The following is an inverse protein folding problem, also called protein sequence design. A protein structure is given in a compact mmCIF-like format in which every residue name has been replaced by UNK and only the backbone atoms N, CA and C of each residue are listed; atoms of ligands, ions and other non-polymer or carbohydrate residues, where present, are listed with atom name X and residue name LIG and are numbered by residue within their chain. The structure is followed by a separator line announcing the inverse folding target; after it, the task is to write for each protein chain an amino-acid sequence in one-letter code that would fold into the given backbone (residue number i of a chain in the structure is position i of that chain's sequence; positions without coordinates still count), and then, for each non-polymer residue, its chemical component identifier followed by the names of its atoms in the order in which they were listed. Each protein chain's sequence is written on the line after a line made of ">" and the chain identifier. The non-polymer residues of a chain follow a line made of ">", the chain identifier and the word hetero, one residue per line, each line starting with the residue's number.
data_IF_328862647082
#
_entry.id   IF_328862647082
#
_cell.length_a   1.000
_cell.length_b   1.000
_cell.length_c   1.000
_cell.angle_alpha   90.00
_cell.angle_beta   90.00
_cell.angle_gamma   90.00
#
_symmetry.space_group_name_H-M   'P 1'
#
loop_
_entity.id
_entity.type
_entity.pdbx_description
1 polymer ?
#
# COMPACT_ATOMS: atom_id res chain seq x y z
N UNK A 1 32.14 21.10 8.25
CA UNK A 1 31.25 21.12 6.67
C UNK A 1 30.45 19.53 6.39
N UNK A 2 31.47 18.74 6.62
CA UNK A 2 30.70 17.50 5.77
C UNK A 2 29.37 16.94 7.02
N UNK A 3 29.86 17.01 8.63
CA UNK A 3 28.98 17.05 9.49
C UNK A 3 27.44 17.63 9.29
N UNK A 4 27.62 18.67 8.64
CA UNK A 4 26.13 19.57 8.55
C UNK A 4 25.64 18.63 7.36
N UNK A 5 25.87 18.48 6.07
CA UNK A 5 25.61 17.82 5.01
C UNK A 5 25.15 16.66 5.29
N UNK A 6 26.07 15.97 6.32
CA UNK A 6 25.32 14.30 7.09
C UNK A 6 24.22 14.45 8.14
N UNK A 7 24.18 15.61 8.57
CA UNK A 7 23.10 15.83 9.58
C UNK A 7 21.84 16.00 8.63
N UNK A 8 21.63 16.85 7.41
CA UNK A 8 20.94 16.95 6.41
C UNK A 8 20.19 16.16 5.41
N UNK A 9 21.20 15.57 5.20
CA UNK A 9 21.09 14.06 4.88
C UNK A 9 20.24 12.75 5.89
N UNK A 10 20.45 12.43 6.62
CA UNK A 10 19.76 11.77 7.84
C UNK A 10 18.43 11.88 8.16
N UNK A 11 18.30 14.01 7.88
CA UNK A 11 16.92 14.43 8.56
C UNK A 11 16.08 13.81 7.24
N UNK A 12 16.82 14.08 6.02
CA UNK A 12 15.98 13.84 5.07
C UNK A 12 15.32 12.31 4.71
N UNK A 13 16.29 11.63 5.00
CA UNK A 13 15.81 9.83 5.00
C UNK A 13 14.75 9.76 6.06
N UNK A 14 14.89 10.43 7.09
CA UNK A 14 14.11 9.93 8.26
C UNK A 14 12.47 10.70 7.78
N UNK A 15 12.52 11.78 7.19
CA UNK A 15 11.55 12.14 6.53
C UNK A 15 10.85 11.18 5.65
N UNK A 16 11.60 10.91 4.63
CA UNK A 16 11.09 9.57 3.07
C UNK A 16 10.79 8.57 3.79
N UNK A 17 11.41 8.15 4.56
CA UNK A 17 11.37 6.62 5.64
C UNK A 17 9.42 7.28 6.58
N UNK A 18 9.35 8.11 7.39
CA UNK A 18 8.28 8.00 7.93
C UNK A 18 7.04 8.47 6.75
N UNK A 19 7.22 9.42 5.58
CA UNK A 19 6.06 9.10 4.34
C UNK A 19 6.29 8.30 4.08
N UNK A 20 6.73 7.23 3.47
CA UNK A 20 6.51 6.31 3.06
C UNK A 20 5.59 5.15 3.90
N UNK A 21 6.42 5.12 4.99
CA UNK A 21 5.12 4.55 6.26
C UNK A 21 3.53 5.01 6.20
N UNK A 22 3.85 6.72 6.38
CA UNK A 22 2.16 6.78 6.23
C UNK A 22 1.21 6.54 5.04
N UNK A 23 2.05 6.86 4.04
CA UNK A 23 1.79 6.37 2.55
C UNK A 23 0.93 5.01 2.71
N UNK A 24 1.65 4.21 3.13
CA UNK A 24 1.69 2.47 3.32
C UNK A 24 0.44 2.52 4.19
N UNK A 25 0.01 3.27 5.01
CA UNK A 25 -0.91 3.03 5.52
C UNK A 25 -2.25 3.40 5.67
N UNK A 26 -1.98 4.45 4.86
CA UNK A 26 -3.08 5.19 3.74
C UNK A 26 -3.75 4.29 3.00
N UNK A 27 -3.01 3.59 1.96
CA UNK A 27 -3.45 2.31 0.72
C UNK A 27 -4.19 1.46 1.55
N UNK A 28 -3.50 0.94 2.69
CA UNK A 28 -3.86 -0.43 3.33
C UNK A 28 -5.21 -0.11 4.07
N UNK A 29 -5.38 1.36 4.46
CA UNK A 29 -6.75 1.87 4.86
C UNK A 29 -7.81 1.49 4.09
N UNK A 30 -7.83 2.56 2.49
CA UNK A 30 -8.05 2.45 1.63
C UNK A 30 -8.82 1.38 1.24
N UNK A 31 -7.65 0.21 0.70
CA UNK A 31 -8.32 -0.99 0.26
C UNK A 31 -8.81 -1.75 1.29
N UNK A 32 -9.07 -1.74 2.92
CA UNK A 32 -9.43 -2.59 3.68
C UNK A 32 -11.25 -1.99 3.99
N UNK A 33 -11.13 -0.49 3.66
CA UNK A 33 -12.81 0.30 3.68
C UNK A 33 -13.06 0.21 2.19
N UNK A 34 -12.27 0.04 0.85
CA UNK A 34 -13.26 -1.11 -0.21
C UNK A 34 -13.39 -2.57 0.05
N UNK A 35 -13.13 -2.95 0.50
CA UNK A 35 -12.93 -4.36 1.20
C UNK A 35 -14.67 -4.53 1.72
N UNK A 36 -14.67 -3.86 2.93
CA UNK A 36 -15.87 -3.83 3.90
C UNK A 36 -16.80 -3.22 3.35
N UNK A 37 -16.44 -1.70 2.33
CA UNK A 37 -17.93 -1.43 1.52
C UNK A 37 -18.64 -2.38 1.02
N UNK A 38 -17.54 -4.05 -0.09
CA UNK A 38 -18.11 -4.40 -0.83
C UNK A 38 -18.98 -5.97 -0.47
N UNK A 39 -18.35 -6.21 1.36
CA UNK A 39 -18.87 -7.05 2.14
C UNK A 39 -19.83 -7.27 3.26
N UNK A 40 -20.31 -5.67 3.15
CA UNK A 40 -21.63 -5.63 4.18
C UNK A 40 -22.65 -7.07 3.57
N UNK A 41 -23.24 -7.88 4.59
CA UNK A 41 -23.77 -9.02 4.33
C UNK A 41 -23.15 -10.19 4.16
N UNK A 42 -21.83 -10.24 4.26
CA UNK A 42 -21.33 -11.69 3.57
C UNK A 42 -20.92 -11.94 5.19
N UNK A 43 -21.23 -13.10 5.67
CA UNK A 43 -20.64 -13.93 7.28
C UNK A 43 -18.93 -14.24 6.60
N UNK A 44 -18.08 -13.89 6.09
CA UNK A 44 -17.23 -14.22 5.31
C UNK A 44 -16.08 -14.06 5.98
N UNK A 45 -14.82 -14.75 6.23
CA UNK A 45 -13.23 -14.31 6.52
C UNK A 45 -13.07 -12.84 6.25
N UNK A 46 -13.16 -12.31 7.53
CA UNK A 46 -12.32 -10.39 6.72
C UNK A 46 -11.18 -10.66 6.20
N UNK A 47 -10.73 -10.11 4.46
CA UNK A 47 -9.60 -10.07 4.18
C UNK A 47 -8.55 -9.56 4.73
N UNK A 48 -7.17 -9.69 5.41
CA UNK A 48 -6.39 -9.60 5.96
C UNK A 48 -5.45 -8.87 4.93
N UNK A 49 -4.86 -7.65 4.28
CA UNK A 49 -3.94 -7.31 3.56
C UNK A 49 -2.77 -7.74 4.43
N UNK A 50 -1.40 -8.81 4.38
CA UNK A 50 -0.35 -8.88 4.46
C UNK A 50 0.68 -8.18 4.57
N UNK A 51 1.27 -7.63 5.53
CA UNK A 51 2.90 -6.39 5.86
C UNK A 51 3.55 -6.89 4.48
N UNK A 52 3.63 -8.01 3.87
CA UNK A 52 4.55 -8.20 3.15
C UNK A 52 3.90 -7.68 1.49
N UNK A 53 3.08 -7.96 1.91
CA UNK A 53 1.81 -7.35 0.14
C UNK A 53 2.12 -6.26 -0.03
N UNK A 54 1.49 -5.23 1.33
CA UNK A 54 1.71 -3.85 1.33
C UNK A 54 2.75 -3.02 1.16
N UNK A 55 3.95 -3.92 1.60
CA UNK A 55 5.56 -2.83 1.35
C UNK A 55 5.68 -3.21 -0.42
N UNK A 56 5.34 -4.42 -0.91
CA UNK A 56 5.46 -4.22 -2.58
C UNK A 56 4.52 -3.47 -2.92
N UNK A 57 3.19 -3.73 -2.74
CA UNK A 57 2.34 -2.71 -3.31
C UNK A 57 2.90 -1.15 -3.17
N UNK A 58 3.63 -0.69 -2.17
CA UNK A 58 3.73 0.98 -1.45
C UNK A 58 5.02 0.93 -2.58
N UNK A 59 5.78 0.18 -2.68
CA UNK A 59 7.01 0.22 -3.78
C UNK A 59 6.68 0.63 -5.13
N UNK A 60 5.70 -0.08 -5.54
CA UNK A 60 4.90 0.19 -7.04
C UNK A 60 4.74 0.92 -7.43
N UNK A 61 3.39 1.66 -6.07
CA UNK A 61 2.73 2.61 -6.83
C UNK A 61 3.86 4.13 -6.53
N UNK A 62 4.82 3.94 -5.61
CA UNK A 62 5.91 4.68 -5.10
C UNK A 62 6.47 5.47 -6.85
N UNK A 63 6.84 3.60 -7.79
CA UNK A 63 7.23 4.13 -8.98
C UNK A 63 6.20 4.34 -9.89
N UNK A 64 4.99 4.35 -10.02
CA UNK A 64 4.30 4.24 -10.67
C UNK A 64 4.30 6.31 -10.83
N UNK A 65 4.06 6.52 -9.77
CA UNK A 65 4.00 8.12 -9.19
C UNK A 65 5.14 8.87 -9.54
N UNK A 66 6.27 8.07 -9.34
CA UNK A 66 7.62 8.61 -9.73
C UNK A 66 7.43 8.98 -11.54
N UNK A 67 7.78 7.70 -12.27
CA UNK A 67 7.36 7.60 -13.72
C UNK A 67 6.14 8.33 -14.07
N UNK A 68 5.31 8.36 -14.27
CA UNK A 68 4.41 8.94 -14.62
C UNK A 68 3.50 10.62 -14.39
N UNK A 69 3.93 10.54 -12.89
CA UNK A 69 4.11 12.28 -12.61
C UNK A 69 2.60 12.20 -11.95
N UNK A 70 2.00 13.75 -11.64
CA UNK A 70 1.04 13.90 -10.87
C UNK A 70 -0.19 13.65 -11.72
N UNK A 71 -0.63 13.83 -13.34
CA UNK A 71 -1.16 13.81 -14.08
C UNK A 71 -2.15 12.21 -14.09
N UNK A 72 -1.21 11.17 -13.79
CA UNK A 72 -1.88 9.90 -13.21
C UNK A 72 -2.17 9.62 -12.14
N UNK A 73 -1.46 10.42 -11.34
CA UNK A 73 -1.64 10.21 -9.72
C UNK A 73 -3.01 9.22 -9.13
N UNK A 74 -4.09 9.79 -9.55
CA UNK A 74 -5.55 9.21 -9.28
C UNK A 74 -5.57 7.74 -9.37
N UNK A 75 -5.02 7.77 -10.58
CA UNK A 75 -5.00 6.53 -11.20
C UNK A 75 -4.18 5.18 -10.72
N UNK A 76 -2.97 5.82 -10.69
CA UNK A 76 -1.99 4.81 -9.65
C UNK A 76 -2.36 4.48 -8.43
N UNK A 77 -2.71 5.09 -7.84
CA UNK A 77 -3.63 4.97 -6.55
C UNK A 77 -4.58 4.27 -6.68
N UNK A 78 -5.21 3.86 -7.36
CA UNK A 78 -6.55 3.03 -7.75
C UNK A 78 -6.05 2.52 -7.87
N UNK A 79 -5.00 1.83 -8.80
CA UNK A 79 -4.64 0.66 -9.40
C UNK A 79 -3.63 0.10 -7.83
N UNK A 80 -3.13 0.90 -7.02
CA UNK A 80 -2.55 0.02 -6.58
C UNK A 80 -3.90 -0.37 -5.47
N UNK A 81 -4.60 0.38 -5.15
CA UNK A 81 -5.69 -0.26 -4.18
C UNK A 81 -5.90 -1.59 -4.57
N UNK A 82 -6.61 -1.96 -6.05
CA UNK A 82 -7.38 -3.05 -6.59
C UNK A 82 -6.24 -3.84 -6.88
N UNK A 83 -5.32 -3.99 -7.01
CA UNK A 83 -4.09 -5.20 -6.54
C UNK A 83 -4.32 -5.58 -5.58
N UNK A 84 -4.23 -4.58 -4.56
CA UNK A 84 -4.11 -5.19 -2.99
C UNK A 84 -5.41 -5.58 -2.72
N UNK A 85 -6.55 -4.86 -2.78
CA UNK A 85 -7.64 -5.99 -2.88
C UNK A 85 -7.42 -7.56 -3.43
N UNK A 86 -7.03 -7.21 -4.57
CA UNK A 86 -7.13 -8.21 -5.48
C UNK A 86 -6.56 -9.89 -4.83
N UNK A 87 -4.85 -9.58 -4.30
CA UNK A 87 -4.23 -10.14 -3.22
C UNK A 87 -4.44 -10.55 -1.84
N UNK A 88 -5.45 -9.96 -1.48
CA UNK A 88 -5.74 -10.14 -0.74
C UNK A 88 -6.91 -10.98 -0.56
N UNK A 89 -7.91 -11.06 -2.09
CA UNK A 89 -9.21 -11.66 -1.63
C UNK A 89 -8.17 -13.42 -2.54
N UNK A 90 -7.65 -13.20 -3.24
CA UNK A 90 -6.40 -14.61 -3.56
C UNK A 90 -5.81 -15.32 -2.22
N UNK A 91 -5.35 -14.38 -0.97
CA UNK A 91 -4.79 -14.80 -0.36
C UNK A 91 -6.13 -16.22 0.37
N UNK A 92 -7.05 -15.50 1.01
CA UNK A 92 -8.04 -16.30 1.15
C UNK A 92 -8.79 -17.29 0.50
N UNK A 93 -8.80 -17.11 -0.84
CA UNK A 93 -9.14 -18.32 -1.73
C UNK A 93 -8.21 -19.68 -1.54
N UNK A 94 -6.87 -19.50 -1.67
CA UNK A 94 -5.66 -20.16 -1.99
C UNK A 94 -6.39 -21.00 -0.42
N UNK A 95 -5.93 -20.30 0.76
CA UNK A 95 -6.17 -21.13 2.51
C UNK A 95 -7.49 -21.89 2.47
N UNK A 96 -8.76 -21.64 1.80
CA UNK A 96 -9.86 -22.58 1.70
C UNK A 96 -9.82 -23.05 0.91
N UNK A 97 -8.97 -23.62 -0.18
CA UNK A 97 -9.02 -24.78 -1.10
C UNK A 97 -7.39 -25.82 -0.23
N UNK A 98 -6.87 -25.12 0.39
CA UNK A 98 -5.84 -26.15 1.41
C UNK A 98 -6.69 -26.85 2.80
N UNK A 99 -7.71 -26.56 2.88
CA UNK A 99 -8.60 -26.91 3.97
C UNK A 99 -9.65 -27.60 3.57
#
# INVERSE_FOLDING_TARGET
>A
MREKHLGHAVSLATILLSTREQFGRALRDAAMASIRARSKGAGFDQPVISRYFLESHVDDALYLIGRDGLDALENNIRFAIDEMIREALEDIRMRRAEN
#
